data_IF_046573643190
#
_entry.id   IF_046573643190
#
_cell.length_a   1.000
_cell.length_b   1.000
_cell.length_c   1.000
_cell.angle_alpha   90.00
_cell.angle_beta   90.00
_cell.angle_gamma   90.00
#
_symmetry.space_group_name_H-M   'P 1'
#
loop_
_entity.id
_entity.type
_entity.pdbx_description
1 polymer ?
#
# COMPACT_ATOMS: atom_id res chain seq x y z
N UNK A 1 30.59 26.66 -9.66
CA UNK A 1 29.09 25.34 -8.60
C UNK A 1 29.38 25.35 -7.73
N UNK A 2 28.48 25.83 -6.73
CA UNK A 2 28.44 25.97 -5.32
C UNK A 2 28.15 24.40 -4.68
N UNK A 3 29.17 23.72 -3.88
CA UNK A 3 28.93 22.44 -3.32
C UNK A 3 27.68 22.36 -2.63
N UNK A 4 27.67 22.91 -1.65
CA UNK A 4 26.35 22.92 -0.72
C UNK A 4 25.00 23.09 -1.54
N UNK A 5 24.63 24.01 -2.82
CA UNK A 5 23.73 23.62 -3.49
C UNK A 5 23.41 22.17 -4.27
N UNK A 6 24.26 21.77 -4.39
CA UNK A 6 24.11 20.47 -5.07
C UNK A 6 24.03 19.35 -4.46
N UNK A 7 24.25 19.39 -3.16
CA UNK A 7 24.06 18.72 -1.91
C UNK A 7 22.75 18.88 -1.34
N UNK A 8 21.85 20.15 -1.38
CA UNK A 8 20.55 20.10 -0.91
C UNK A 8 19.48 19.63 -1.79
N UNK A 9 20.05 19.97 -3.65
CA UNK A 9 19.31 19.46 -4.73
C UNK A 9 19.20 17.82 -4.37
N UNK A 10 20.34 16.90 -4.07
CA UNK A 10 20.33 15.74 -3.71
C UNK A 10 19.74 14.90 -2.72
N UNK A 11 19.41 15.78 -1.37
CA UNK A 11 18.75 15.49 -0.59
C UNK A 11 16.89 15.80 -0.55
N UNK A 12 17.06 16.72 -1.56
CA UNK A 12 15.86 16.58 -2.08
C UNK A 12 15.13 15.51 -2.67
N UNK A 13 16.16 15.08 -4.09
CA UNK A 13 16.07 14.35 -4.49
C UNK A 13 15.49 12.72 -4.30
N UNK A 14 16.68 12.51 -3.28
CA UNK A 14 16.73 11.68 -2.32
C UNK A 14 15.07 11.28 -1.42
N UNK A 15 15.38 12.51 -0.98
CA UNK A 15 13.75 12.12 -0.53
C UNK A 15 12.46 11.99 -1.15
N UNK A 16 12.09 12.56 -2.54
CA UNK A 16 11.15 12.63 -2.82
C UNK A 16 11.17 11.32 -3.76
N UNK A 17 12.02 10.75 -3.74
CA UNK A 17 12.27 8.90 -3.95
C UNK A 17 12.07 8.10 -3.20
N UNK A 18 12.59 8.68 -1.69
CA UNK A 18 11.55 7.86 -0.69
C UNK A 18 10.47 7.72 -0.58
N UNK A 19 9.98 9.32 -0.68
CA UNK A 19 8.62 9.27 -0.32
C UNK A 19 7.51 8.35 -1.33
N UNK A 20 8.31 8.28 -2.73
CA UNK A 20 7.61 7.33 -3.66
C UNK A 20 7.49 6.16 -3.23
N UNK A 21 8.29 5.43 -2.60
CA UNK A 21 8.03 4.38 -2.09
C UNK A 21 7.57 3.81 -0.46
N UNK A 22 7.92 4.94 0.53
CA UNK A 22 7.30 4.85 1.63
C UNK A 22 5.57 4.80 1.60
N UNK A 23 4.60 5.81 0.32
CA UNK A 23 3.43 6.15 0.46
C UNK A 23 3.06 4.86 0.15
N UNK A 24 3.37 3.90 -0.88
CA UNK A 24 2.52 3.21 -1.71
C UNK A 24 3.20 2.08 -0.41
N UNK A 25 4.04 1.62 0.42
CA UNK A 25 4.37 0.80 1.26
C UNK A 25 3.46 1.06 2.59
N UNK A 26 3.09 2.04 2.79
CA UNK A 26 1.80 2.51 4.14
C UNK A 26 0.94 1.65 3.63
N UNK A 27 0.58 1.96 2.75
CA UNK A 27 -0.95 1.76 2.22
C UNK A 27 -1.28 0.23 1.96
N UNK A 28 -0.48 -0.38 1.53
CA UNK A 28 -0.32 -1.93 1.33
C UNK A 28 -0.19 -2.58 3.03
N UNK A 29 0.81 -2.03 4.12
CA UNK A 29 0.58 -2.24 5.02
C UNK A 29 -0.60 -1.93 6.08
N UNK A 30 -1.28 -0.60 5.58
CA UNK A 30 -2.76 -0.78 6.16
C UNK A 30 -3.63 -1.90 5.81
N UNK A 31 -4.01 -1.77 4.73
CA UNK A 31 -4.45 -3.24 4.10
C UNK A 31 -4.12 -4.09 4.46
N UNK A 32 -3.01 -4.99 4.05
CA UNK A 32 -2.23 -6.29 4.82
C UNK A 32 -3.34 -6.18 6.48
N UNK A 33 -2.91 -4.80 7.64
CA UNK A 33 -3.39 -5.46 8.68
C UNK A 33 -4.73 -5.16 9.12
N UNK A 34 -5.48 -4.77 7.92
CA UNK A 34 -6.86 -4.65 7.89
C UNK A 34 -7.75 -6.00 7.58
N UNK A 35 -7.07 -6.89 6.69
CA UNK A 35 -7.16 -8.41 6.19
C UNK A 35 -6.95 -8.70 7.18
N UNK A 36 -5.92 -9.01 7.89
CA UNK A 36 -5.20 -9.90 8.99
C UNK A 36 -5.91 -9.85 9.87
N UNK A 37 -6.53 -8.47 10.52
CA UNK A 37 -7.60 -8.54 11.47
C UNK A 37 -9.24 -9.62 11.41
N UNK A 38 -9.68 -9.00 9.74
CA UNK A 38 -11.17 -9.58 9.67
C UNK A 38 -11.06 -11.33 9.39
N UNK A 39 -9.92 -11.15 8.74
CA UNK A 39 -9.66 -12.96 8.13
C UNK A 39 -8.39 -13.78 8.74
N UNK A 40 -7.74 -13.31 9.23
CA UNK A 40 -6.71 -14.14 10.01
C UNK A 40 -5.74 -14.24 9.03
N UNK A 41 -4.25 -14.87 9.21
CA UNK A 41 -2.86 -14.50 8.14
C UNK A 41 -3.34 -15.26 7.02
N UNK A 42 -4.05 -16.53 6.60
CA UNK A 42 -4.72 -17.12 5.98
C UNK A 42 -4.66 -16.33 4.38
N UNK A 43 -5.63 -15.18 5.25
CA UNK A 43 -6.09 -14.22 3.79
C UNK A 43 -5.13 -13.42 3.30
N UNK A 44 -3.60 -13.10 3.82
CA UNK A 44 -2.98 -12.46 3.11
C UNK A 44 -2.42 -12.65 1.98
N UNK A 45 -2.26 -14.66 1.63
CA UNK A 45 -1.92 -15.01 0.82
C UNK A 45 -3.24 -15.45 -0.70
N UNK A 46 -4.56 -15.04 -0.32
CA UNK A 46 -5.54 -15.17 -1.13
C UNK A 46 -5.51 -13.93 -1.86
N UNK A 47 -5.53 -13.80 -3.29
CA UNK A 47 -5.85 -12.73 -4.40
C UNK A 47 -6.91 -11.91 -4.28
N UNK A 48 -6.50 -10.81 -3.95
CA UNK A 48 -7.16 -9.40 -4.64
C UNK A 48 -7.75 -9.40 -5.96
N UNK A 49 -9.35 -9.33 -5.74
CA UNK A 49 -10.18 -9.76 -7.26
C UNK A 49 -11.11 -8.38 -6.83
N UNK A 50 -11.50 -7.52 -7.62
CA UNK A 50 -12.57 -6.30 -7.98
C UNK A 50 -13.89 -6.73 -7.90
N UNK A 51 -15.04 -6.60 -7.99
CA UNK A 51 -16.40 -6.57 -8.53
C UNK A 51 -16.71 -5.60 -9.54
N UNK A 52 -17.67 -6.14 -10.43
CA UNK A 52 -17.88 -4.73 -11.71
C UNK A 52 -18.28 -3.44 -10.68
N UNK A 53 -18.40 -3.13 -9.81
CA UNK A 53 -18.75 -2.05 -9.27
C UNK A 53 -17.46 -0.97 -8.39
N UNK A 54 -16.39 -1.79 -8.76
CA UNK A 54 -14.50 -1.94 -8.04
C UNK A 54 -14.90 -1.38 -6.92
N UNK A 55 -15.52 -2.47 -6.23
CA UNK A 55 -15.35 -3.12 -4.60
C UNK A 55 -14.66 -3.72 -4.33
N UNK A 56 -13.03 -4.07 -3.47
CA UNK A 56 -12.56 -5.20 -3.77
C UNK A 56 -12.91 -6.32 -2.81
N UNK A 57 -12.33 -7.20 -3.09
CA UNK A 57 -12.76 -8.46 -2.39
C UNK A 57 -11.31 -9.08 -2.32
N UNK A 58 -11.62 -9.94 -1.13
CA UNK A 58 -10.33 -11.69 -1.35
C UNK A 58 -11.12 -12.58 -1.82
N UNK A 59 -10.95 -13.40 -2.54
CA UNK A 59 -11.10 -14.78 -3.47
C UNK A 59 -10.94 -15.69 -2.06
N UNK A 60 -12.17 -16.21 -2.24
CA UNK A 60 -12.57 -17.06 -0.80
C UNK A 60 -12.78 -16.30 0.56
N UNK A 61 -12.67 -14.84 0.57
CA UNK A 61 -13.28 -14.64 1.37
C UNK A 61 -14.67 -13.49 1.97
N UNK A 62 -15.31 -13.13 2.16
CA UNK A 62 -17.11 -12.70 1.86
C UNK A 62 -16.45 -11.15 1.71
N UNK A 63 -17.35 -10.79 0.51
CA UNK A 63 -17.22 -9.72 0.41
C UNK A 63 -17.33 -8.21 1.35
N UNK A 64 -16.83 -7.05 1.21
CA UNK A 64 -17.27 -6.14 1.94
C UNK A 64 -18.58 -5.84 2.07
N UNK A 65 -19.91 -5.86 3.05
CA UNK A 65 -21.47 -5.64 2.70
C UNK A 65 -22.06 -7.08 2.79
N UNK A 66 -22.36 -8.20 2.23
CA UNK A 66 -22.93 -9.05 2.44
C UNK A 66 -23.31 -9.34 3.79
N UNK A 67 -23.79 -8.69 4.46
CA UNK A 67 -24.45 -9.58 5.77
C UNK A 67 -26.13 -9.35 5.68
#
# INVERSE_FOLDING_TARGET
MDPQFEWERLLIAISLLAVMFVIPMIVVIIDHRADRRRFGAAALNAPIRYTADGRRYREGYPPPGNS
#
